data_IF_079232851411
#
_entry.id   IF_079232851411
#
_cell.length_a   1.000
_cell.length_b   1.000
_cell.length_c   1.000
_cell.angle_alpha   90.00
_cell.angle_beta   90.00
_cell.angle_gamma   90.00
#
_symmetry.space_group_name_H-M   'P 1'
#
loop_
_entity.id
_entity.type
_entity.pdbx_description
1 polymer ?
#
# COMPACT_ATOMS: atom_id res chain seq x y z
N UNK A 1 -17.31 -10.08 25.62
CA UNK A 1 -16.14 -9.26 25.78
C UNK A 1 -15.88 -8.15 25.24
N UNK A 2 -16.10 -7.18 24.53
CA UNK A 2 -15.35 -5.84 23.88
C UNK A 2 -14.22 -6.17 23.74
N UNK A 3 -13.45 -6.85 22.22
CA UNK A 3 -12.17 -5.98 22.13
C UNK A 3 -12.47 -4.56 21.82
N UNK A 4 -11.96 -4.19 22.86
CA UNK A 4 -11.54 -2.35 22.55
C UNK A 4 -9.77 -1.95 21.91
N UNK A 5 -9.90 -3.02 20.45
CA UNK A 5 -8.96 -2.14 19.46
C UNK A 5 -9.11 -1.15 19.28
N UNK A 6 -8.33 -0.44 20.33
CA UNK A 6 -8.21 1.23 20.41
C UNK A 6 -7.50 1.29 19.26
N UNK A 7 -7.91 1.75 18.38
CA UNK A 7 -7.55 2.40 17.35
C UNK A 7 -6.01 3.76 17.98
N UNK A 8 -5.59 3.02 17.94
CA UNK A 8 -3.77 3.41 18.41
C UNK A 8 -3.81 3.21 16.68
N UNK A 9 -3.54 4.61 16.50
CA UNK A 9 -3.33 5.33 15.02
C UNK A 9 -1.99 4.76 14.08
N UNK A 10 -2.59 2.95 13.84
CA UNK A 10 -1.40 3.36 12.91
C UNK A 10 -0.89 4.19 11.86
N UNK A 11 0.39 4.80 12.60
CA UNK A 11 1.16 5.47 11.90
C UNK A 11 1.87 4.61 10.86
N UNK A 12 1.58 4.82 10.11
CA UNK A 12 1.43 4.85 8.42
C UNK A 12 2.31 4.01 8.18
N UNK A 13 3.37 3.28 8.57
CA UNK A 13 4.86 3.23 8.92
C UNK A 13 4.80 2.04 7.61
N UNK A 14 5.20 2.41 6.29
CA UNK A 14 5.50 1.55 5.24
C UNK A 14 4.75 0.89 4.41
N UNK A 15 4.34 1.90 3.20
CA UNK A 15 3.12 1.65 2.22
C UNK A 15 3.76 0.93 1.14
N UNK A 16 4.91 1.00 1.17
CA UNK A 16 5.38 0.65 -0.33
C UNK A 16 6.35 -1.00 -0.65
N UNK A 17 5.60 -1.38 0.68
CA UNK A 17 6.01 -3.06 0.58
C UNK A 17 5.60 -3.93 -0.80
N UNK A 18 6.32 -5.13 -0.89
CA UNK A 18 5.26 -5.71 -1.98
C UNK A 18 4.39 -6.55 -1.07
N UNK A 19 3.13 -6.91 -1.72
CA UNK A 19 2.13 -7.81 -0.89
C UNK A 19 3.21 -8.92 0.08
N UNK A 20 4.47 -9.82 -0.20
CA UNK A 20 4.48 -10.99 0.46
C UNK A 20 5.40 -10.39 1.83
N UNK A 21 6.09 -9.15 1.82
CA UNK A 21 6.59 -8.24 2.83
C UNK A 21 5.14 -7.95 3.57
N UNK A 22 4.01 -7.25 3.04
CA UNK A 22 2.92 -6.82 3.94
C UNK A 22 2.40 -8.04 4.96
N UNK A 23 2.56 -9.00 3.95
CA UNK A 23 1.67 -10.58 4.55
C UNK A 23 3.19 -11.03 5.76
N UNK A 24 4.18 -10.69 5.54
CA UNK A 24 5.32 -11.70 6.75
C UNK A 24 5.45 -10.89 7.91
N UNK A 25 4.97 -9.43 7.55
CA UNK A 25 4.69 -8.21 8.75
C UNK A 25 3.84 -7.99 9.33
N UNK A 26 2.50 -8.26 8.61
CA UNK A 26 1.37 -8.40 9.88
C UNK A 26 1.39 -9.94 10.37
N UNK A 27 1.80 -11.06 10.27
CA UNK A 27 2.20 -12.30 10.81
C UNK A 27 3.08 -11.98 11.86
N UNK A 28 4.30 -11.16 11.52
CA UNK A 28 5.21 -10.73 12.97
C UNK A 28 4.38 -10.05 13.95
N UNK A 29 3.86 -8.96 13.35
CA UNK A 29 2.38 -7.56 14.41
C UNK A 29 1.91 -8.53 15.20
N UNK A 30 1.18 -9.34 14.41
CA UNK A 30 0.04 -10.25 15.56
C UNK A 30 0.97 -11.14 16.52
N UNK A 31 1.75 -11.19 16.17
CA UNK A 31 2.46 -12.33 17.18
C UNK A 31 3.57 -11.66 18.48
N UNK A 32 3.35 -10.01 17.86
CA UNK A 32 4.08 -9.38 19.10
C UNK A 32 2.92 -9.29 20.33
N UNK A 33 1.84 -9.82 20.35
CA UNK A 33 0.49 -10.01 21.41
C UNK A 33 0.17 -8.33 21.86
N UNK A 34 1.10 -6.87 21.48
CA UNK A 34 0.57 -5.96 22.55
C UNK A 34 2.13 -5.47 22.68
N UNK A 35 3.38 -6.04 22.36
CA UNK A 35 4.79 -5.25 23.30
C UNK A 35 5.34 -4.50 22.38
N UNK A 36 4.78 -3.21 22.41
CA UNK A 36 5.44 -1.74 21.77
C UNK A 36 7.14 -2.23 21.68
N UNK A 37 7.77 -2.85 22.03
CA UNK A 37 9.25 -3.07 21.62
C UNK A 37 9.49 -3.94 20.39
N UNK A 38 8.49 -5.08 20.64
CA UNK A 38 8.43 -6.31 19.76
C UNK A 38 7.86 -5.75 18.06
N UNK A 39 6.69 -4.02 18.27
CA UNK A 39 6.39 -3.48 17.53
C UNK A 39 7.30 -2.90 16.38
N UNK A 40 8.17 -1.88 17.45
CA UNK A 40 9.30 -1.17 17.02
C UNK A 40 10.48 -1.80 16.39
N UNK A 41 10.85 -2.94 16.55
CA UNK A 41 11.52 -3.84 15.82
C UNK A 41 11.32 -4.60 14.72
N UNK A 42 9.91 -4.90 14.78
CA UNK A 42 9.52 -5.51 12.96
C UNK A 42 9.13 -4.05 12.53
N UNK A 43 8.42 -3.01 12.75
CA UNK A 43 9.08 -1.38 12.02
C UNK A 43 10.14 -1.16 11.42
N UNK A 44 11.39 -1.70 12.42
CA UNK A 44 12.75 -1.18 11.93
C UNK A 44 13.24 -1.59 11.02
N UNK A 45 12.56 -3.43 11.08
CA UNK A 45 12.87 -4.46 10.05
C UNK A 45 12.27 -4.56 8.43
N UNK A 46 11.11 -3.14 8.49
CA UNK A 46 10.41 -3.83 7.02
C UNK A 46 10.93 -2.15 6.46
N UNK A 47 11.56 -1.00 7.53
CA UNK A 47 11.74 0.48 7.25
C UNK A 47 12.81 0.12 5.73
N UNK A 48 13.86 -0.44 6.11
CA UNK A 48 15.27 -0.75 5.12
C UNK A 48 14.19 -0.53 3.55
N UNK A 49 13.32 -1.54 3.39
CA UNK A 49 12.22 -1.99 1.94
C UNK A 49 11.98 -0.51 1.37
N UNK A 50 11.26 0.12 2.28
CA UNK A 50 10.65 1.00 2.45
C UNK A 50 11.68 2.39 1.73
N UNK A 51 12.64 2.34 2.56
CA UNK A 51 13.93 3.82 2.36
C UNK A 51 14.21 3.40 0.95
N UNK A 52 14.26 1.60 0.62
CA UNK A 52 14.71 1.88 -0.86
C UNK A 52 13.88 2.26 -1.84
N UNK A 53 12.68 2.35 -1.68
CA UNK A 53 11.54 2.69 -2.50
C UNK A 53 11.66 4.40 -2.53
N UNK A 54 11.38 4.59 -1.70
CA UNK A 54 11.64 6.39 -1.00
C UNK A 54 12.82 6.95 -1.97
N UNK A 55 13.70 6.33 -1.79
CA UNK A 55 14.83 6.72 -2.29
C UNK A 55 14.57 6.48 -3.87
N UNK A 56 14.76 5.82 -4.37
CA UNK A 56 14.38 5.78 -5.78
C UNK A 56 13.26 6.56 -6.43
N UNK A 57 12.05 6.93 -5.32
CA UNK A 57 10.86 7.82 -6.11
C UNK A 57 11.95 8.87 -5.88
N UNK A 58 12.55 9.49 -4.85
CA UNK A 58 13.55 10.60 -4.66
C UNK A 58 14.59 11.15 -5.68
N UNK A 59 14.89 9.82 -6.46
CA UNK A 59 16.27 10.06 -7.28
C UNK A 59 15.80 9.71 -8.49
N UNK A 60 15.05 9.72 -9.08
CA UNK A 60 14.59 9.22 -10.88
C UNK A 60 15.13 10.24 -11.27
N UNK A 61 16.15 9.80 -12.23
CA UNK A 61 17.16 10.96 -13.13
C UNK A 61 16.54 10.84 -14.44
N UNK A 62 16.43 11.50 -15.48
CA UNK A 62 15.21 11.15 -16.20
C UNK A 62 14.07 9.96 -16.96
N UNK A 63 13.82 10.55 -18.02
CA UNK A 63 12.07 10.59 -17.84
C UNK A 63 11.86 8.69 -17.92
N UNK A 64 12.93 8.08 -18.54
CA UNK A 64 12.38 6.53 -18.40
C UNK A 64 12.69 5.74 -17.14
N UNK A 65 13.60 6.22 -16.17
CA UNK A 65 13.87 6.19 -15.22
C UNK A 65 12.77 6.64 -14.43
N UNK A 66 12.27 7.47 -14.44
CA UNK A 66 11.06 8.01 -13.39
C UNK A 66 9.50 7.73 -13.97
N UNK A 67 9.87 7.07 -14.99
CA UNK A 67 8.49 6.73 -15.64
C UNK A 67 8.42 4.93 -15.58
N UNK A 68 9.42 4.34 -15.17
CA UNK A 68 9.51 3.23 -14.66
C UNK A 68 9.12 3.03 -12.94
N UNK A 69 9.63 4.43 -12.59
CA UNK A 69 9.00 4.11 -10.96
C UNK A 69 7.88 4.52 -11.18
N UNK A 70 7.08 5.22 -11.84
CA UNK A 70 5.95 5.43 -11.91
C UNK A 70 4.38 4.48 -12.03
N UNK A 71 5.15 3.46 -13.14
CA UNK A 71 4.66 2.50 -13.15
C UNK A 71 4.80 0.96 -12.57
N UNK A 72 5.82 0.97 -11.66
CA UNK A 72 5.87 0.12 -10.77
C UNK A 72 5.23 0.43 -9.81
N UNK A 73 4.94 1.65 -9.27
CA UNK A 73 3.80 1.89 -8.00
C UNK A 73 2.76 2.00 -8.76
N UNK A 74 2.15 1.66 -9.86
CA UNK A 74 0.60 1.35 -10.23
C UNK A 74 0.64 0.12 -9.98
N UNK A 75 1.69 -0.76 -10.94
CA UNK A 75 1.68 -1.89 -10.33
C UNK A 75 1.21 -2.62 -9.35
N UNK A 76 1.94 -1.88 -8.05
CA UNK A 76 1.82 -2.37 -6.20
C UNK A 76 0.27 -1.64 -6.11
N UNK A 77 -0.01 -1.06 -6.61
CA UNK A 77 -1.71 -0.85 -6.30
C UNK A 77 -2.60 -1.95 -6.61
N UNK A 78 -2.26 -2.25 -7.88
CA UNK A 78 -2.97 -3.15 -8.66
C UNK A 78 -2.65 -4.69 -7.42
N UNK A 79 -1.57 -5.21 -7.37
CA UNK A 79 -1.29 -5.78 -6.63
C UNK A 79 -1.95 -6.04 -4.93
N UNK A 80 -1.85 -4.56 -4.27
CA UNK A 80 -2.69 -4.41 -3.42
C UNK A 80 -4.09 -4.57 -3.05
N UNK A 81 -4.75 -4.49 -4.71
CA UNK A 81 -6.13 -4.37 -4.64
C UNK A 81 -6.77 -5.91 -4.71
N UNK A 82 -5.50 -6.68 -5.45
CA UNK A 82 -6.10 -8.07 -5.92
C UNK A 82 -6.03 -8.43 -4.40
N UNK A 83 -4.66 -7.96 -3.56
CA UNK A 83 -4.89 -9.07 -2.25
C UNK A 83 -5.94 -8.62 -1.26
N UNK A 84 -6.23 -7.60 -1.31
CA UNK A 84 -7.42 -7.19 -0.72
C UNK A 84 -8.61 -7.69 -0.92
N UNK A 85 -9.34 -7.71 -2.46
CA UNK A 85 -10.16 -8.49 -2.73
C UNK A 85 -9.71 -9.91 -2.43
N UNK A 86 -9.03 -10.86 -2.71
CA UNK A 86 -8.77 -11.82 -1.74
C UNK A 86 -9.37 -12.05 -0.52
N UNK A 87 -8.82 -10.91 0.15
CA UNK A 87 -8.99 -11.22 1.87
C UNK A 87 -10.92 -11.20 1.87
N UNK A 88 -11.26 -10.00 1.22
CA UNK A 88 -12.61 -9.73 1.09
C UNK A 88 -13.27 -10.79 0.79
N UNK A 89 -13.31 -11.39 -0.42
CA UNK A 89 -13.68 -12.51 -0.81
C UNK A 89 -13.93 -13.69 -0.15
N UNK A 90 -12.72 -14.52 0.50
CA UNK A 90 -12.78 -14.96 1.58
C UNK A 90 -13.29 -14.76 2.43
N UNK A 91 -13.30 -13.80 3.42
CA UNK A 91 -14.99 -12.79 4.13
C UNK A 91 -16.11 -13.00 3.64
N UNK A 92 -16.26 -13.15 2.24
CA UNK A 92 -18.03 -13.17 1.87
C UNK A 92 -18.05 -14.64 2.00
N UNK A 93 -17.68 -15.42 1.58
CA UNK A 93 -17.32 -16.93 1.11
C UNK A 93 -17.89 -17.63 2.88
N UNK A 94 -16.54 -17.63 3.88
CA UNK A 94 -16.70 -18.48 4.35
C UNK A 94 -17.01 -17.52 5.72
N UNK A 95 -17.58 -16.43 5.85
CA UNK A 95 -17.50 -15.64 7.01
C UNK A 95 -16.22 -14.81 7.39
N UNK A 96 -16.35 -13.50 8.32
CA UNK A 96 -15.46 -12.77 8.79
C UNK A 96 -14.70 -13.75 9.71
N UNK A 97 -15.38 -14.76 10.80
CA UNK A 97 -14.00 -15.24 11.42
C UNK A 97 -13.48 -16.11 10.88
N UNK A 98 -13.30 -16.49 9.74
CA UNK A 98 -12.66 -17.69 9.02
C UNK A 98 -11.44 -16.60 8.51
N UNK A 99 -10.97 -15.28 8.65
CA UNK A 99 -10.05 -14.65 8.69
C UNK A 99 -9.51 -14.58 9.92
N UNK A 100 -8.04 -14.84 9.77
CA UNK A 100 -6.95 -15.10 10.37
C UNK A 100 -6.90 -13.66 11.23
N UNK A 101 -6.06 -12.92 12.29
CA UNK A 101 -5.74 -11.76 12.71
C UNK A 101 -4.49 -11.09 12.05
N UNK A 102 -3.94 -12.33 11.29
CA UNK A 102 -3.12 -11.31 10.60
C UNK A 102 -3.22 -10.87 9.17
N UNK A 103 -4.69 -11.68 8.79
CA UNK A 103 -5.34 -11.14 6.99
C UNK A 103 -6.09 -9.94 7.51
N UNK A 104 -6.71 -9.73 8.76
CA UNK A 104 -7.11 -8.77 9.16
C UNK A 104 -6.38 -7.54 8.87
N UNK A 105 -4.96 -7.89 9.55
CA UNK A 105 -4.23 -6.55 10.03
C UNK A 105 -3.64 -6.50 8.45
N UNK A 106 -3.53 -7.45 8.31
CA UNK A 106 -2.45 -7.30 6.23
C UNK A 106 -3.66 -6.04 5.72
N UNK A 107 -4.95 -6.64 5.63
CA UNK A 107 -6.22 -6.02 4.91
C UNK A 107 -6.16 -4.18 5.32
N UNK A 108 -6.30 -4.31 6.80
CA UNK A 108 -6.00 -2.81 7.02
C UNK A 108 -4.81 -2.22 6.74
N UNK A 109 -3.73 -2.82 6.86
CA UNK A 109 -2.48 -1.90 6.58
C UNK A 109 -2.05 -1.86 4.75
N UNK A 110 -2.95 -2.63 3.98
CA UNK A 110 -2.81 -2.21 2.41
C UNK A 110 -3.85 -1.23 1.95
N UNK A 111 -4.79 -1.35 3.06
CA UNK A 111 -5.75 -0.56 2.34
C UNK A 111 -5.31 1.34 2.71
N UNK A 112 -4.82 1.11 4.06
CA UNK A 112 -3.76 2.35 4.48
C UNK A 112 -2.90 2.75 3.64
N UNK A 113 -2.57 1.74 2.84
CA UNK A 113 -1.04 1.70 2.22
C UNK A 113 -1.54 2.53 0.99
N UNK A 114 -2.80 2.75 0.56
CA UNK A 114 -3.01 2.82 -0.81
C UNK A 114 -3.08 4.26 -1.20
N UNK A 115 -3.19 5.66 -0.02
CA UNK A 115 -3.23 7.24 -0.21
C UNK A 115 -1.46 7.20 -0.44
N UNK A 116 -0.43 6.37 0.18
CA UNK A 116 0.53 7.04 -0.15
C UNK A 116 1.38 6.32 -1.02
N UNK A 117 0.93 5.17 -1.99
CA UNK A 117 1.14 5.22 -2.86
C UNK A 117 0.89 5.92 -4.25
N UNK A 118 -0.21 6.37 -4.05
CA UNK A 118 -1.11 7.81 -5.09
C UNK A 118 -0.07 8.65 -4.46
N UNK A 119 -0.08 9.14 -3.59
CA UNK A 119 0.77 10.38 -3.23
C UNK A 119 2.41 10.17 -4.25
N UNK A 120 3.40 8.97 -4.03
CA UNK A 120 4.38 8.91 -4.63
C UNK A 120 4.26 9.22 -5.94
N UNK A 121 3.06 8.23 -6.47
CA UNK A 121 2.91 8.09 -8.15
C UNK A 121 2.85 9.39 -8.47
N UNK A 122 2.06 10.41 -7.61
CA UNK A 122 1.61 11.66 -8.21
C UNK A 122 3.08 12.63 -8.64
N UNK A 123 3.74 12.46 -6.97
CA UNK A 123 5.01 12.86 -7.23
C UNK A 123 6.09 12.61 -8.58
N UNK A 124 6.46 11.17 -8.60
CA UNK A 124 7.14 11.76 -9.61
C UNK A 124 5.99 11.73 -10.92
N UNK A 125 5.05 11.49 -11.56
CA UNK A 125 4.72 12.10 -12.61
C UNK A 125 4.81 13.75 -12.47
N UNK A 126 4.27 14.50 -10.91
CA UNK A 126 4.92 15.87 -11.30
C UNK A 126 5.61 16.31 -11.72
N UNK A 127 7.10 15.24 -11.52
CA UNK A 127 8.90 15.61 -11.79
C UNK A 127 8.59 15.33 -13.31
N UNK A 128 8.81 14.24 -14.10
CA UNK A 128 7.69 13.68 -15.33
C UNK A 128 7.70 14.92 -16.43
N UNK A 129 6.57 15.87 -15.98
CA UNK A 129 5.42 16.62 -16.45
C UNK A 129 6.71 17.95 -16.58
N UNK A 130 7.13 18.36 -15.20
CA UNK A 130 7.82 19.55 -14.86
C UNK A 130 9.19 19.55 -15.68
N UNK A 131 10.39 18.17 -16.08
CA UNK A 131 11.33 18.15 -16.61
C UNK A 131 11.78 17.73 -18.06
N UNK A 132 10.36 17.36 -18.51
CA UNK A 132 10.51 16.16 -19.88
C UNK A 132 9.50 16.34 -20.13
N UNK A 133 8.88 17.71 -21.04
CA UNK A 133 7.84 18.28 -21.56
C UNK A 133 7.58 17.73 -22.91
N UNK A 134 8.42 17.01 -23.45
CA UNK A 134 8.03 16.03 -24.53
C UNK A 134 7.81 14.60 -24.17
N UNK A 135 7.64 14.24 -23.21
CA UNK A 135 7.55 12.69 -23.25
C UNK A 135 6.26 12.44 -22.37
N UNK A 136 5.38 12.33 -23.38
CA UNK A 136 3.51 11.85 -23.71
C UNK A 136 3.57 11.09 -24.10
N UNK A 137 4.43 10.19 -23.82
CA UNK A 137 3.65 8.57 -24.02
C UNK A 137 3.06 8.38 -22.76
N UNK A 138 1.60 8.21 -22.80
CA UNK A 138 0.78 7.57 -22.41
C UNK A 138 0.96 7.30 -20.61
N UNK A 139 1.47 7.99 -19.74
CA UNK A 139 1.28 7.59 -18.08
C UNK A 139 0.27 7.35 -17.77
N UNK A 140 -1.57 7.46 -18.54
CA UNK A 140 -2.63 6.43 -18.06
C UNK A 140 -3.55 7.12 -18.70
N UNK A 141 -4.12 7.09 -20.35
CA UNK A 141 -4.97 7.23 -21.24
C UNK A 141 -5.75 6.05 -21.19
N UNK A 142 -5.64 5.02 -20.24
CA UNK A 142 -6.28 3.96 -20.31
C UNK A 142 -7.63 4.68 -19.47
N UNK A 143 -8.98 5.02 -19.93
CA UNK A 143 -10.18 5.51 -19.12
C UNK A 143 -10.37 4.98 -17.93
N UNK A 144 -9.97 4.57 -16.77
CA UNK A 144 -10.80 4.05 -15.38
C UNK A 144 -10.70 5.53 -14.74
N UNK A 145 -11.11 6.37 -14.70
CA UNK A 145 -11.88 7.00 -13.42
C UNK A 145 -12.10 5.91 -12.06
N UNK A 146 -11.48 4.88 -11.65
CA UNK A 146 -12.07 4.14 -10.76
C UNK A 146 -10.77 3.78 -10.20
N UNK A 147 -10.54 3.80 -8.92
CA UNK A 147 -11.06 3.81 -7.87
C UNK A 147 -10.44 4.19 -6.64
N UNK A 148 -11.16 5.51 -6.42
CA UNK A 148 -11.11 6.48 -5.16
C UNK A 148 -12.54 6.64 -4.67
N UNK A 149 -12.58 6.35 -3.60
CA UNK A 149 -13.52 6.60 -2.57
C UNK A 149 -15.55 7.00 -3.01
N UNK A 150 -16.00 6.60 -4.09
CA UNK A 150 -17.67 6.83 -4.27
C UNK A 150 -18.36 5.53 -5.13
N UNK A 151 -18.17 5.25 -4.09
CA UNK A 151 -18.70 3.87 -4.40
C UNK A 151 -19.94 3.28 -3.46
N UNK A 152 -20.62 4.44 -2.64
CA UNK A 152 -21.29 3.91 -1.08
C UNK A 152 -22.39 4.68 -0.95
N UNK A 153 -23.02 5.19 -2.25
CA UNK A 153 -24.65 6.01 -2.13
C UNK A 153 -25.41 5.70 -3.24
N UNK A 154 -26.64 5.18 -2.94
CA UNK A 154 -27.85 4.83 -3.99
C UNK A 154 -28.20 3.83 -4.21
N UNK A 155 -28.13 2.77 -2.76
CA UNK A 155 -29.45 1.78 -3.30
C UNK A 155 -30.27 1.83 -2.10
#
# INVERSE_FOLDING_TARGET
>A
MAVNVAMEWVVVDNNHLSVEKNQSRSEELVNCQGDSSCRSAIRDKYRQEYDKVQERIATCSGADQCVAVAKELRALQGDYSARMSEIQEKARMQGLDSLTPAEVREWADLRGAMSNIDASRNLVLRRLRRNYPGNREDYGADGNCGVCGDCWRDQ
#
